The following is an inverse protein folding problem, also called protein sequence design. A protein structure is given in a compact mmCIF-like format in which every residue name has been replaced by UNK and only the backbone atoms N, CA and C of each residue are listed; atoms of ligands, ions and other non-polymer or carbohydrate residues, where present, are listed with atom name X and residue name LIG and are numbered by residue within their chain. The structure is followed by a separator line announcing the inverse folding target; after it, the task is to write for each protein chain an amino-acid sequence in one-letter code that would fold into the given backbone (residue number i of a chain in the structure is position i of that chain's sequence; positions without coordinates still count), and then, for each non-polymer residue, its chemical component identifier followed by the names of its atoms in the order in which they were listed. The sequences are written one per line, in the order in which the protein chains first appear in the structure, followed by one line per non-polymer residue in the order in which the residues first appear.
data_IF_113836319456
#
_entry.id   IF_113836319456
#
_cell.length_a   1.000
_cell.length_b   1.000
_cell.length_c   1.000
_cell.angle_alpha   90.00
_cell.angle_beta   90.00
_cell.angle_gamma   90.00
#
_symmetry.space_group_name_H-M   'P 1'
#
loop_
_entity.id
_entity.type
_entity.pdbx_description
1 polymer ?
#
# COMPACT_ATOMS: atom_id res chain seq x y z
N UNK A 1 10.62 -12.18 10.75
CA UNK A 1 9.89 -12.28 9.41
C UNK A 1 9.14 -13.13 8.64
N UNK A 2 8.47 -12.96 7.69
CA UNK A 2 8.33 -14.28 6.83
C UNK A 2 9.26 -14.77 6.36
N UNK A 3 9.23 -15.71 5.83
CA UNK A 3 10.45 -17.16 5.21
C UNK A 3 10.37 -16.14 3.66
N UNK A 4 11.14 -16.44 2.70
CA UNK A 4 11.61 -16.23 1.74
C UNK A 4 10.72 -16.66 0.86
N UNK A 5 10.11 -15.98 -0.25
CA UNK A 5 9.24 -16.98 -1.31
C UNK A 5 7.61 -17.06 -0.88
N UNK A 6 7.52 -16.49 0.32
CA UNK A 6 6.02 -16.47 0.90
C UNK A 6 5.41 -15.39 0.11
N UNK A 7 3.65 -15.38 0.40
CA UNK A 7 3.48 -14.36 -0.87
C UNK A 7 2.88 -13.55 0.69
N UNK A 8 2.99 -12.12 0.53
CA UNK A 8 2.12 -11.36 1.33
C UNK A 8 0.68 -10.47 0.87
N UNK A 9 0.07 -10.18 1.81
CA UNK A 9 -1.45 -9.90 1.53
C UNK A 9 -1.43 -8.69 2.08
N UNK A 10 -1.74 -7.64 2.21
CA UNK A 10 -2.20 -6.15 2.69
C UNK A 10 -3.45 -5.98 2.05
N UNK A 11 -4.25 -5.98 3.29
CA UNK A 11 -5.86 -5.60 2.85
C UNK A 11 -6.17 -4.55 4.21
N UNK A 12 -7.31 -3.80 3.41
CA UNK A 12 -7.77 -2.56 4.26
C UNK A 12 -8.87 -2.49 3.95
N UNK A 13 -10.13 -1.22 4.88
CA UNK A 13 -11.25 -0.86 4.29
C UNK A 13 -10.54 0.68 4.21
N UNK A 14 -11.07 1.68 3.12
CA UNK A 14 -11.06 2.87 3.08
C UNK A 14 -12.01 3.70 3.17
N UNK A 15 -12.67 4.99 3.87
CA UNK A 15 -13.98 5.78 3.81
C UNK A 15 -13.37 6.75 3.54
N UNK A 16 -14.13 7.80 2.76
CA UNK A 16 -13.51 9.45 2.63
C UNK A 16 -14.74 9.99 2.79
N UNK A 17 -14.24 11.27 3.43
CA UNK A 17 -15.00 12.39 3.29
C UNK A 17 -14.76 13.55 2.95
N UNK A 18 -15.67 14.48 1.65
CA UNK A 18 -15.13 15.56 1.13
C UNK A 18 -13.80 15.29 0.51
N UNK A 19 -13.85 14.35 -0.17
CA UNK A 19 -12.45 13.92 -0.88
C UNK A 19 -12.54 14.92 -1.99
N UNK A 20 -11.58 16.04 -2.32
CA UNK A 20 -11.10 16.73 -3.21
C UNK A 20 -9.92 16.36 -3.77
N UNK A 21 -9.46 15.63 -4.91
CA UNK A 21 -8.42 15.72 -5.74
C UNK A 21 -7.84 16.65 -6.59
N UNK A 22 -6.80 17.79 -6.75
CA UNK A 22 -6.57 18.30 -7.71
C UNK A 22 -4.77 17.50 -8.61
N UNK A 23 -4.49 16.42 -8.76
CA UNK A 23 -3.67 14.92 -8.46
C UNK A 23 -4.03 14.91 -9.79
N UNK A 24 -3.64 14.17 -10.98
CA UNK A 24 -3.53 13.08 -11.86
C UNK A 24 -3.23 12.15 -11.77
N UNK A 25 -2.75 11.44 -10.27
CA UNK A 25 -2.49 10.11 -10.41
C UNK A 25 -3.24 9.87 -8.69
N UNK A 26 -3.27 8.31 -8.41
CA UNK A 26 -4.36 7.92 -6.89
C UNK A 26 -4.12 8.94 -6.18
N UNK A 27 -5.12 9.17 -5.42
CA UNK A 27 -4.66 10.00 -4.29
C UNK A 27 -4.89 9.56 -2.66
N UNK A 28 -5.49 8.33 -2.83
CA UNK A 28 -5.35 7.30 -1.42
C UNK A 28 -4.92 5.65 -1.86
N UNK A 29 -3.84 5.30 -1.29
CA UNK A 29 -3.13 4.37 -1.94
C UNK A 29 -2.54 3.27 -0.42
N UNK A 30 -2.62 2.17 -0.43
CA UNK A 30 -1.48 1.25 0.47
C UNK A 30 -0.57 0.72 -0.13
N UNK A 31 0.77 0.69 0.59
CA UNK A 31 1.93 -0.13 -0.14
C UNK A 31 2.63 -0.69 1.35
N UNK A 32 3.41 -1.87 0.53
CA UNK A 32 4.24 -2.72 1.11
C UNK A 32 5.54 -2.15 0.98
N UNK A 33 6.68 -2.18 1.51
CA UNK A 33 7.98 -1.93 1.34
C UNK A 33 9.16 -2.98 2.26
N UNK A 34 9.85 -3.58 1.71
CA UNK A 34 11.10 -3.91 2.19
C UNK A 34 12.21 -3.17 2.15
N UNK A 35 12.84 -3.84 3.38
CA UNK A 35 14.08 -2.69 3.60
C UNK A 35 15.17 -4.09 3.86
N UNK A 36 16.25 -3.42 3.49
CA UNK A 36 17.07 -2.41 2.56
C UNK A 36 16.02 -2.40 1.31
N UNK A 37 15.62 -1.61 0.48
CA UNK A 37 15.42 -1.38 -0.71
C UNK A 37 15.73 -1.96 -2.16
N UNK A 38 17.27 -2.01 -1.93
CA UNK A 38 17.78 -2.54 -2.71
C UNK A 38 18.70 -4.13 -2.29
N UNK A 39 19.11 -5.01 -3.03
CA UNK A 39 19.48 -6.49 -2.06
C UNK A 39 20.99 -6.14 -2.80
N UNK A 40 21.97 -7.32 -2.01
CA UNK A 40 23.37 -6.67 -1.99
C UNK A 40 23.64 -6.60 -3.53
N UNK A 41 23.21 -6.52 -4.47
CA UNK A 41 23.36 -7.09 -6.03
C UNK A 41 22.59 -5.68 -6.78
N UNK A 42 21.80 -4.35 -5.41
CA UNK A 42 20.96 -3.30 -6.01
C UNK A 42 19.61 -3.70 -6.77
N UNK A 43 18.84 -4.71 -6.86
CA UNK A 43 17.87 -5.37 -7.29
C UNK A 43 16.58 -4.97 -6.41
N UNK A 44 15.66 -4.05 -6.65
CA UNK A 44 14.60 -3.73 -6.10
C UNK A 44 13.53 -4.69 -6.34
N UNK A 45 13.58 -5.92 -7.17
CA UNK A 45 12.39 -6.60 -7.37
C UNK A 45 11.94 -7.38 -5.94
N UNK A 46 10.30 -7.61 -6.05
CA UNK A 46 9.76 -7.82 -5.15
C UNK A 46 9.76 -7.05 -3.48
N UNK A 47 10.84 -5.71 -3.72
CA UNK A 47 11.13 -4.94 -2.14
C UNK A 47 9.58 -3.99 -2.07
N UNK A 48 9.31 -3.88 -2.88
CA UNK A 48 7.75 -3.13 -2.47
C UNK A 48 6.52 -3.32 -3.92
N UNK A 49 5.84 -3.06 -3.39
CA UNK A 49 4.01 -3.50 -4.08
C UNK A 49 3.52 -2.25 -3.23
N UNK A 50 1.92 -1.71 -4.24
CA UNK A 50 1.34 -0.40 -3.97
C UNK A 50 0.47 -0.34 -4.85
N UNK A 51 -0.58 -0.01 -4.27
CA UNK A 51 -2.14 0.38 -4.64
C UNK A 51 -2.01 1.52 -6.02
N UNK A 52 -0.72 2.71 -5.54
CA UNK A 52 -0.67 3.90 -6.41
C UNK A 52 -1.22 3.56 -7.57
N UNK A 53 -1.43 4.62 -8.51
CA UNK A 53 -1.86 4.50 -10.12
C UNK A 53 -2.82 4.20 -10.08
N UNK A 54 -3.93 2.98 -9.26
CA UNK A 54 -4.92 1.81 -9.65
C UNK A 54 -5.98 2.33 -9.04
N UNK A 55 -6.21 3.25 -8.21
CA UNK A 55 -7.62 3.31 -7.46
C UNK A 55 -7.51 5.30 -7.70
N UNK A 56 -8.82 5.93 -8.06
CA UNK A 56 -8.71 7.72 -7.46
C UNK A 56 -10.15 7.53 -7.28
N UNK A 57 -10.02 8.05 -5.91
CA UNK A 57 -11.20 7.92 -5.18
C UNK A 57 -11.68 9.87 -4.98
N UNK A 58 -13.26 10.37 -4.76
CA UNK A 58 -13.23 11.79 -5.08
C UNK A 58 -14.63 11.48 -4.45
N UNK A 59 -15.40 12.75 -3.80
CA UNK A 59 -16.19 13.26 -3.08
C UNK A 59 -16.43 12.26 -1.68
N UNK A 60 -17.66 11.81 -1.08
CA UNK A 60 -17.87 11.41 0.07
C UNK A 60 -18.89 9.69 -0.45
N UNK A 61 -17.76 8.70 0.09
CA UNK A 61 -17.49 7.41 -0.19
C UNK A 61 -18.13 6.45 1.52
N UNK A 62 -18.53 6.02 1.05
CA UNK A 62 -18.47 4.77 2.30
C UNK A 62 -17.72 3.70 2.58
N UNK A 63 -17.06 2.73 3.39
CA UNK A 63 -16.11 1.97 3.13
C UNK A 63 -16.15 1.13 1.94
N UNK A 64 -14.80 1.20 1.33
CA UNK A 64 -14.35 0.18 0.50
C UNK A 64 -13.24 -0.32 0.68
N UNK A 65 -13.04 -1.81 0.11
CA UNK A 65 -11.71 -2.87 0.43
C UNK A 65 -11.04 -2.78 -0.59
N UNK A 66 -9.81 -2.12 -0.11
CA UNK A 66 -8.44 -1.97 -0.85
C UNK A 66 -7.38 -3.29 -0.50
N UNK A 67 -6.76 -3.57 -1.72
CA UNK A 67 -6.01 -4.67 -1.62
C UNK A 67 -5.02 -5.08 -2.52
N UNK A 68 -3.15 -5.32 -2.07
CA UNK A 68 -2.39 -5.33 -2.41
C UNK A 68 -1.69 -7.03 -2.35
N UNK A 69 -0.55 -7.31 -3.15
CA UNK A 69 -0.36 -8.59 -2.37
C UNK A 69 1.31 -8.23 -3.31
N UNK A 70 2.05 -8.75 -2.60
CA UNK A 70 3.78 -8.83 -2.65
C UNK A 70 3.87 -10.15 -3.13
N UNK A 71 3.94 -10.90 -4.30
CA UNK A 71 4.13 -11.93 -4.99
C UNK A 71 4.85 -13.00 -3.80
N UNK A 72 6.17 -12.86 -3.53
CA UNK A 72 6.88 -13.62 -3.06
C UNK A 72 8.20 -12.49 -1.78
N UNK A 73 8.26 -13.12 -1.45
CA UNK A 73 8.56 -11.85 -0.36
C UNK A 73 10.47 -12.12 -0.02
N UNK A 74 11.40 -11.16 -0.52
CA UNK A 74 12.78 -11.19 -0.58
C UNK A 74 13.15 -11.74 0.49
N UNK A 75 14.77 -12.80 0.11
CA UNK A 75 15.98 -12.49 1.23
C UNK A 75 16.63 -11.41 1.67
N UNK A 76 17.15 -10.81 2.47
CA UNK A 76 18.24 -10.20 3.02
C UNK A 76 16.96 -8.91 3.17
N UNK A 77 15.54 -9.12 4.46
CA UNK A 77 14.72 -8.24 4.57
C UNK A 77 14.79 -8.06 5.90
N UNK A 78 15.57 -6.93 6.72
CA UNK A 78 15.59 -6.47 7.78
C UNK A 78 14.11 -6.06 8.58
N UNK A 79 13.39 -5.01 7.80
CA UNK A 79 12.05 -4.75 7.97
C UNK A 79 11.01 -5.10 6.68
N UNK A 80 9.79 -4.64 7.61
CA UNK A 80 8.20 -4.10 6.65
C UNK A 80 7.60 -2.96 6.37
N UNK A 81 7.60 -2.13 6.24
CA UNK A 81 7.03 -0.81 6.43
C UNK A 81 5.37 -1.03 5.60
N UNK A 82 4.46 -0.96 6.17
CA UNK A 82 3.29 -0.41 5.48
C UNK A 82 3.18 0.94 5.56
N UNK A 83 2.78 1.55 4.07
CA UNK A 83 1.93 2.52 4.23
C UNK A 83 0.71 2.97 3.82
N UNK A 84 -0.50 4.07 4.17
CA UNK A 84 -1.40 4.42 4.79
C UNK A 84 -1.28 5.66 3.69
N UNK A 85 -1.52 6.01 2.60
CA UNK A 85 -0.98 7.23 1.87
C UNK A 85 -2.51 8.06 1.86
N UNK A 86 -2.26 9.51 1.90
CA UNK A 86 -3.19 10.29 1.06
C UNK A 86 -2.01 11.10 0.55
N UNK A 87 -2.14 11.47 -0.47
CA UNK A 87 -1.40 12.32 -2.00
C UNK A 87 -1.57 13.75 -1.35
N UNK A 88 0.08 14.65 -1.44
CA UNK A 88 -0.22 15.68 -1.10
C UNK A 88 -1.28 16.77 -2.40
N UNK A 89 -1.52 16.45 -2.96
CA UNK A 89 -2.74 17.41 -3.75
C UNK A 89 -4.38 16.91 -3.07
N UNK A 90 -4.59 15.88 -2.20
CA UNK A 90 -5.61 15.72 -1.58
C UNK A 90 -5.97 16.11 -0.54
N UNK A 91 -7.69 16.74 -0.55
CA UNK A 91 -7.83 17.73 0.69
C UNK A 91 -9.48 16.22 1.00
N UNK A 92 -9.86 16.86 2.33
CA UNK A 92 -11.12 16.21 3.32
C UNK A 92 -10.37 14.77 3.96
N UNK A 93 -10.95 13.88 4.59
CA UNK A 93 -10.58 12.94 5.34
C UNK A 93 -10.68 11.72 4.81
N UNK A 94 -9.52 11.38 4.83
CA UNK A 94 -9.21 9.61 4.71
C UNK A 94 -9.29 8.60 5.68
N UNK A 95 -10.06 7.61 6.17
CA UNK A 95 -10.30 6.79 7.05
C UNK A 95 -9.69 5.61 6.61
N UNK A 96 -9.12 4.76 7.49
CA UNK A 96 -8.40 3.67 6.97
C UNK A 96 -9.09 2.70 8.22
N UNK A 97 -9.39 1.27 8.20
CA UNK A 97 -10.09 0.29 8.80
C UNK A 97 -9.43 -1.04 8.49
N UNK A 98 -9.88 -2.11 9.55
CA UNK A 98 -9.65 -3.59 9.79
C UNK A 98 -8.15 -3.87 8.60
N UNK A 99 -7.15 -2.66 8.61
CA UNK A 99 -5.70 -3.24 7.89
C UNK A 99 -4.87 -4.72 8.91
N UNK A 100 -5.12 -5.56 8.04
CA UNK A 100 -4.72 -6.72 7.69
C UNK A 100 -3.42 -6.99 7.01
N UNK A 101 -2.23 -8.03 7.59
CA UNK A 101 -1.08 -7.80 6.54
C UNK A 101 -1.29 -9.89 6.94
N UNK A 102 -1.11 -10.58 5.63
CA UNK A 102 -1.34 -11.49 6.35
C UNK A 102 0.12 -12.29 4.87
N UNK A 103 0.65 -13.71 5.35
CA UNK A 103 1.33 -14.35 5.15
C UNK A 103 0.99 -15.77 4.62
N UNK A 104 0.41 -16.19 2.88
CA UNK A 104 0.18 -16.77 2.01
C UNK A 104 0.95 -17.92 1.89
#
# INVERSE_FOLDING_TARGET
MPAPGRRLRLQAFIKGENIISNGSVSNVFISIRAFPVEDSSGITRNRFASTQNRILVNGTFDWEPIEIVLPSFPEEVEELTVFLVMSGKTFGKVYFDNVTLSVE
#
